data_IF_538739249718
#
_entry.id   IF_538739249718
#
_cell.length_a   1.000
_cell.length_b   1.000
_cell.length_c   1.000
_cell.angle_alpha   90.00
_cell.angle_beta   90.00
_cell.angle_gamma   90.00
#
_symmetry.space_group_name_H-M   'P 1'
#
loop_
_entity.id
_entity.type
_entity.pdbx_description
1 polymer ?
#
# COMPACT_ATOMS: atom_id res chain seq x y z
N UNK A 1 -62.39 3.74 4.62
CA UNK A 1 -63.27 4.51 5.63
C UNK A 1 -62.65 5.89 6.36
N UNK A 2 -62.97 7.07 5.45
CA UNK A 2 -64.57 7.76 5.56
C UNK A 2 -63.90 8.25 7.29
N UNK A 3 -63.74 9.78 7.41
CA UNK A 3 -64.95 11.02 7.11
C UNK A 3 -64.50 11.92 8.11
N UNK A 4 -64.27 13.11 8.11
CA UNK A 4 -65.41 14.18 7.42
C UNK A 4 -65.38 15.33 8.24
N UNK A 5 -64.78 16.31 7.15
CA UNK A 5 -65.56 17.35 7.56
C UNK A 5 -64.97 18.81 8.80
N UNK A 6 -65.71 19.76 8.71
CA UNK A 6 -65.86 21.11 7.89
C UNK A 6 -65.57 21.73 8.96
N UNK A 7 -65.53 23.19 8.25
CA UNK A 7 -66.93 24.38 7.69
C UNK A 7 -66.18 25.30 8.80
N UNK A 8 -66.28 26.54 8.06
CA UNK A 8 -67.16 28.29 7.60
C UNK A 8 -66.86 28.62 8.93
N UNK A 9 -66.28 29.90 9.45
CA UNK A 9 -66.60 31.94 8.66
C UNK A 9 -66.01 32.14 9.12
N UNK A 10 -65.94 33.71 8.90
CA UNK A 10 -66.89 34.31 7.89
C UNK A 10 -66.61 35.70 8.85
N UNK A 11 -66.67 36.56 8.05
CA UNK A 11 -66.78 38.20 8.08
C UNK A 11 -65.30 38.69 8.10
N UNK A 12 -65.08 39.38 7.55
CA UNK A 12 -64.69 40.90 7.66
C UNK A 12 -65.58 42.34 7.53
N UNK A 13 -65.74 43.62 7.76
CA UNK A 13 -64.85 44.28 8.41
C UNK A 13 -66.19 45.39 9.06
N UNK A 14 -65.66 46.46 9.57
CA UNK A 14 -64.96 48.26 9.30
C UNK A 14 -64.16 48.89 9.97
N UNK A 15 -64.12 49.53 9.15
CA UNK A 15 -64.02 50.84 9.71
C UNK A 15 -62.89 51.98 10.57
N UNK A 16 -62.07 52.78 10.09
CA UNK A 16 -61.42 53.99 10.32
C UNK A 16 -62.00 54.60 11.34
N UNK A 17 -60.92 55.60 11.65
CA UNK A 17 -60.54 56.67 11.71
C UNK A 17 -59.47 57.53 12.76
N UNK A 18 -58.62 58.38 12.08
CA UNK A 18 -57.95 59.26 12.85
C UNK A 18 -56.80 59.05 13.46
N UNK A 19 -55.95 59.38 12.96
CA UNK A 19 -55.15 60.93 13.34
C UNK A 19 -54.65 60.99 14.74
N UNK A 20 -53.54 61.00 14.59
CA UNK A 20 -52.54 61.80 15.80
C UNK A 20 -51.14 61.61 15.32
N UNK A 21 -50.52 62.67 14.88
CA UNK A 21 -49.03 62.78 14.75
C UNK A 21 -48.50 62.76 16.28
N UNK A 22 -47.51 61.72 17.06
CA UNK A 22 -46.37 61.21 17.55
C UNK A 22 -45.05 61.57 17.08
N UNK A 23 -44.35 61.87 17.72
CA UNK A 23 -42.94 62.51 17.06
C UNK A 23 -42.19 60.94 16.97
N UNK A 24 -42.02 59.98 16.02
CA UNK A 24 -40.98 58.74 15.94
C UNK A 24 -39.57 59.74 16.41
N UNK A 25 -39.36 59.16 18.00
CA UNK A 25 -38.10 59.05 18.57
C UNK A 25 -37.45 57.79 17.96
N UNK A 26 -36.60 58.14 17.09
CA UNK A 26 -35.66 57.29 16.45
C UNK A 26 -34.28 57.06 17.98
N UNK A 27 -34.83 56.20 18.44
CA UNK A 27 -33.67 55.31 19.18
C UNK A 27 -32.52 55.05 18.50
N UNK A 28 -31.63 55.96 18.66
CA UNK A 28 -30.40 55.52 18.39
C UNK A 28 -29.80 54.37 18.92
N UNK A 29 -29.85 53.52 18.51
CA UNK A 29 -29.33 52.05 18.80
C UNK A 29 -27.77 52.09 18.84
N UNK A 30 -27.32 52.54 19.68
CA UNK A 30 -26.12 52.60 19.97
C UNK A 30 -25.55 50.98 20.15
N UNK A 31 -24.75 49.89 19.74
CA UNK A 31 -24.73 48.62 20.16
C UNK A 31 -23.63 48.85 21.16
N UNK A 32 -24.03 48.96 22.27
CA UNK A 32 -23.17 48.52 23.65
C UNK A 32 -22.29 47.42 23.37
N UNK A 33 -21.17 47.44 23.01
CA UNK A 33 -20.52 46.16 23.03
C UNK A 33 -19.93 46.31 24.49
N UNK A 34 -20.60 44.52 25.06
CA UNK A 34 -20.19 44.42 26.44
C UNK A 34 -19.18 44.21 26.66
N UNK A 35 -18.42 44.80 27.86
CA UNK A 35 -16.82 45.11 28.33
C UNK A 35 -16.44 43.80 28.09
N UNK A 36 -17.30 42.19 28.07
CA UNK A 36 -16.34 41.56 27.94
C UNK A 36 -15.87 40.82 26.44
N UNK A 37 -16.54 41.59 25.77
CA UNK A 37 -16.21 40.99 24.54
C UNK A 37 -15.28 42.12 23.68
N UNK A 38 -14.56 43.18 24.39
CA UNK A 38 -13.71 44.22 24.47
C UNK A 38 -12.53 43.59 24.73
N UNK A 39 -12.62 42.39 25.84
CA UNK A 39 -11.26 42.37 26.72
C UNK A 39 -11.23 41.29 25.76
N UNK A 40 -12.23 40.09 25.24
CA UNK A 40 -12.24 39.02 24.60
C UNK A 40 -11.12 39.32 22.97
N UNK A 41 -11.46 40.45 22.02
CA UNK A 41 -10.68 41.16 20.93
C UNK A 41 -9.59 41.21 21.29
N UNK A 42 -9.34 41.98 22.20
CA UNK A 42 -7.82 42.57 22.42
C UNK A 42 -7.33 41.17 23.43
N UNK A 43 -7.39 40.37 24.05
CA UNK A 43 -6.87 38.93 24.33
C UNK A 43 -6.24 38.24 22.93
N UNK A 44 -7.43 38.22 21.86
CA UNK A 44 -7.20 37.55 20.67
C UNK A 44 -5.85 38.06 19.64
N UNK A 45 -6.30 39.71 19.65
CA UNK A 45 -5.21 40.75 18.33
C UNK A 45 -4.36 40.53 19.55
N UNK A 46 -4.02 40.12 21.10
CA UNK A 46 -2.65 40.03 21.57
C UNK A 46 -1.77 38.66 21.32
N UNK A 47 -2.56 37.53 21.38
CA UNK A 47 -2.37 36.57 20.53
C UNK A 47 -2.18 36.14 19.33
N UNK A 48 -2.28 36.99 18.16
CA UNK A 48 -2.44 36.84 17.26
C UNK A 48 -0.96 37.58 16.44
N UNK A 49 -0.48 38.61 17.76
CA UNK A 49 0.39 39.79 17.73
C UNK A 49 1.28 38.95 18.25
N UNK A 50 1.69 37.94 19.26
CA UNK A 50 2.34 37.31 19.98
C UNK A 50 3.35 36.18 18.40
N UNK A 51 1.83 35.27 18.04
CA UNK A 51 2.11 34.22 16.74
C UNK A 51 3.29 35.22 16.08
N UNK A 52 2.83 36.03 15.48
CA UNK A 52 3.25 36.97 13.83
C UNK A 52 4.84 37.75 14.58
N UNK A 53 5.02 37.78 16.03
CA UNK A 53 6.33 38.42 16.47
C UNK A 53 7.21 37.31 16.45
N UNK A 54 6.57 36.06 17.08
CA UNK A 54 7.57 34.41 16.79
C UNK A 54 8.05 34.17 16.13
N UNK A 55 6.76 34.29 14.95
CA UNK A 55 7.33 33.77 13.40
C UNK A 55 7.97 34.66 12.61
N UNK A 56 7.95 36.15 13.25
CA UNK A 56 9.06 36.85 12.17
C UNK A 56 10.39 36.76 13.03
N UNK A 57 10.21 36.68 14.46
CA UNK A 57 11.37 36.42 14.92
C UNK A 57 12.24 35.03 15.13
N UNK A 58 11.26 34.15 15.11
CA UNK A 58 11.71 32.47 14.59
C UNK A 58 13.02 32.65 13.09
N UNK A 59 12.43 33.18 12.31
CA UNK A 59 13.24 33.33 11.34
C UNK A 59 14.66 33.84 11.08
N UNK A 60 14.86 34.78 11.91
CA UNK A 60 16.22 35.92 12.41
C UNK A 60 17.21 35.65 13.16
N UNK A 61 16.85 34.47 14.08
CA UNK A 61 18.00 34.45 15.45
C UNK A 61 18.31 33.01 15.16
N UNK A 62 18.33 31.94 14.33
CA UNK A 62 19.27 30.59 14.21
C UNK A 62 20.05 31.00 13.52
N UNK A 63 21.75 31.37 13.67
CA UNK A 63 22.37 31.60 13.29
C UNK A 63 23.15 29.81 12.47
N UNK A 64 22.97 29.17 13.01
CA UNK A 64 22.71 27.53 13.16
C UNK A 64 22.17 26.39 12.39
N UNK A 65 20.81 27.35 12.08
CA UNK A 65 19.62 26.75 10.84
C UNK A 65 20.23 27.47 9.31
N UNK A 66 20.51 28.63 9.57
CA UNK A 66 21.14 28.96 8.58
C UNK A 66 22.69 28.73 7.88
N UNK A 67 23.16 28.39 9.22
CA UNK A 67 24.61 27.62 8.43
C UNK A 67 24.15 26.02 7.56
N UNK A 68 23.30 25.17 8.26
CA UNK A 68 22.76 24.52 8.04
C UNK A 68 22.42 24.72 6.01
N UNK A 69 21.42 25.14 6.39
CA UNK A 69 20.89 25.64 4.98
C UNK A 69 21.60 26.34 3.62
N UNK A 70 23.10 27.04 4.27
CA UNK A 70 23.88 27.60 3.74
C UNK A 70 25.77 26.63 3.16
N UNK A 71 25.23 25.78 3.75
CA UNK A 71 26.33 24.28 3.24
C UNK A 71 25.26 23.74 1.87
N UNK A 72 26.06 24.40 0.75
CA UNK A 72 25.71 23.32 -0.24
C UNK A 72 25.49 22.17 -0.34
N UNK A 73 23.93 21.44 -0.07
CA UNK A 73 24.53 20.17 0.22
C UNK A 73 25.17 19.58 -1.42
N UNK A 74 26.44 18.71 -1.27
CA UNK A 74 27.16 18.17 -1.79
C UNK A 74 25.73 17.50 -2.61
N UNK A 75 26.19 18.59 -4.01
CA UNK A 75 25.44 17.85 -5.74
C UNK A 75 25.33 16.62 -5.92
N UNK A 76 26.18 16.04 -5.38
CA UNK A 76 26.97 14.90 -5.64
C UNK A 76 26.15 13.95 -4.26
N UNK A 77 25.44 13.51 -3.90
CA UNK A 77 24.49 12.63 -2.89
C UNK A 77 22.94 12.48 -3.52
N UNK A 78 22.84 13.34 -4.41
CA UNK A 78 21.06 13.58 -5.00
C UNK A 78 20.77 12.97 -6.39
N UNK A 79 22.44 12.81 -6.96
CA UNK A 79 22.51 12.11 -8.46
C UNK A 79 23.60 11.34 -8.73
N UNK A 80 23.43 10.31 -7.53
CA UNK A 80 23.47 8.74 -7.97
C UNK A 80 22.13 8.09 -8.49
N UNK A 81 22.45 8.00 -9.88
CA UNK A 81 21.55 6.92 -10.35
C UNK A 81 21.73 6.47 -9.89
N UNK A 82 20.01 5.42 -9.43
CA UNK A 82 19.96 4.49 -8.62
C UNK A 82 20.90 3.49 -8.97
N UNK A 83 22.03 2.80 -8.01
CA UNK A 83 23.24 2.21 -8.82
C UNK A 83 22.64 1.45 -9.49
N UNK A 84 22.67 0.93 -10.72
CA UNK A 84 21.93 0.02 -11.47
C UNK A 84 22.33 -0.92 -10.56
N UNK A 85 21.54 -1.17 -9.68
CA UNK A 85 21.47 -3.54 -9.44
C UNK A 85 21.63 -3.82 -10.30
N UNK A 86 22.61 -4.94 -9.87
CA UNK A 86 24.03 -5.78 -11.31
C UNK A 86 22.86 -6.28 -11.86
N UNK A 87 23.16 -5.84 -13.22
CA UNK A 87 22.26 -6.89 -14.46
C UNK A 87 21.45 -7.97 -14.29
N UNK A 88 21.52 -8.30 -13.18
CA UNK A 88 21.41 -10.14 -12.80
C UNK A 88 20.23 -10.44 -12.09
N UNK A 89 19.29 -9.14 -11.97
CA UNK A 89 17.92 -9.83 -11.97
C UNK A 89 16.97 -9.55 -13.48
N UNK A 90 17.20 -10.02 -14.46
CA UNK A 90 16.75 -10.33 -15.34
C UNK A 90 15.90 -11.70 -15.55
N UNK A 91 14.82 -11.91 -14.79
CA UNK A 91 14.39 -13.38 -14.68
C UNK A 91 13.61 -12.99 -15.47
N UNK A 92 12.64 -12.04 -15.89
CA UNK A 92 11.43 -12.04 -16.86
C UNK A 92 12.30 -12.32 -18.45
N UNK A 93 13.99 -12.28 -18.45
CA UNK A 93 14.38 -12.13 -19.63
C UNK A 93 14.91 -13.79 -19.75
N UNK A 94 15.01 -14.32 -18.62
CA UNK A 94 15.69 -15.92 -18.37
C UNK A 94 14.12 -16.79 -18.70
N UNK A 95 13.44 -16.25 -17.84
CA UNK A 95 11.98 -17.09 -18.03
C UNK A 95 10.94 -16.84 -19.24
N UNK A 96 11.48 -16.45 -20.61
CA UNK A 96 10.98 -16.14 -21.31
C UNK A 96 10.14 -17.10 -22.19
N UNK A 97 10.41 -17.85 -22.48
CA UNK A 97 9.43 -19.33 -23.14
C UNK A 97 8.38 -19.50 -21.89
N UNK A 98 8.66 -19.78 -21.25
CA UNK A 98 7.65 -20.08 -19.88
C UNK A 98 6.39 -19.13 -19.60
N UNK A 99 6.92 -17.85 -19.95
CA UNK A 99 6.14 -17.30 -19.92
C UNK A 99 5.40 -16.73 -21.13
N UNK A 100 5.69 -16.90 -22.11
CA UNK A 100 5.71 -17.54 -23.74
C UNK A 100 4.17 -18.30 -23.71
N UNK A 101 4.04 -19.37 -22.84
CA UNK A 101 3.43 -20.52 -22.59
C UNK A 101 2.69 -20.52 -21.25
N UNK A 102 2.77 -19.33 -20.66
CA UNK A 102 1.64 -18.53 -19.84
C UNK A 102 1.77 -19.68 -18.62
N UNK A 103 2.74 -20.26 -18.27
CA UNK A 103 3.27 -21.43 -16.98
C UNK A 103 3.52 -19.65 -16.11
N UNK A 104 4.16 -19.08 -15.84
CA UNK A 104 4.47 -18.25 -15.40
C UNK A 104 4.22 -16.84 -15.67
N UNK A 105 4.62 -16.01 -14.65
CA UNK A 105 4.62 -14.47 -14.65
C UNK A 105 5.64 -14.12 -14.28
N UNK A 106 6.64 -12.70 -14.39
CA UNK A 106 7.53 -12.63 -13.98
C UNK A 106 7.05 -10.85 -13.66
N UNK A 107 7.72 -10.50 -12.04
CA UNK A 107 7.71 -9.20 -12.04
C UNK A 107 9.03 -8.36 -11.41
N UNK A 108 9.85 -8.09 -12.55
CA UNK A 108 11.38 -7.17 -11.51
C UNK A 108 10.82 -6.02 -11.03
N UNK A 109 11.10 -6.03 -9.74
CA UNK A 109 11.40 -4.63 -9.47
C UNK A 109 13.18 -4.44 -8.38
N UNK A 110 12.78 -3.13 -8.43
CA UNK A 110 14.54 -2.69 -7.75
C UNK A 110 14.91 -3.23 -6.95
N UNK A 111 14.64 -4.40 -5.55
CA UNK A 111 15.36 -4.74 -4.77
C UNK A 111 15.14 -6.44 -4.70
N UNK A 112 13.66 -6.89 -5.89
CA UNK A 112 13.49 -8.24 -5.66
C UNK A 112 12.66 -8.53 -6.80
N UNK A 113 12.99 -9.71 -7.41
CA UNK A 113 11.99 -10.43 -8.38
C UNK A 113 10.78 -11.42 -8.08
N UNK A 114 9.56 -11.53 -8.01
CA UNK A 114 8.55 -11.97 -8.45
C UNK A 114 8.12 -12.95 -9.49
N UNK A 115 8.49 -14.05 -8.86
CA UNK A 115 7.74 -15.48 -9.86
C UNK A 115 6.68 -15.89 -9.76
N UNK A 116 5.45 -15.85 -10.34
CA UNK A 116 4.08 -15.79 -10.24
C UNK A 116 3.70 -17.13 -10.86
N UNK A 117 3.54 -18.13 -10.05
CA UNK A 117 2.90 -19.38 -10.81
C UNK A 117 1.17 -19.65 -10.34
N UNK A 118 0.29 -19.67 -11.41
CA UNK A 118 -1.01 -19.97 -11.53
C UNK A 118 -1.17 -21.22 -10.80
N UNK A 119 -1.97 -21.43 -9.94
CA UNK A 119 -2.32 -22.27 -9.13
C UNK A 119 -3.32 -23.41 -9.58
N UNK A 120 -3.99 -23.49 -10.77
CA UNK A 120 -4.77 -24.21 -11.31
C UNK A 120 -4.01 -24.73 -12.50
N UNK A 121 -3.17 -24.50 -12.64
CA UNK A 121 -1.76 -24.93 -13.64
C UNK A 121 -0.92 -25.67 -12.65
N UNK A 122 -0.79 -25.57 -11.97
CA UNK A 122 0.46 -26.07 -10.93
C UNK A 122 -0.07 -27.20 -10.06
N UNK A 123 -1.52 -27.33 -9.44
CA UNK A 123 -2.15 -28.43 -8.52
C UNK A 123 -3.39 -28.45 -9.34
N UNK A 124 -3.36 -29.76 -8.90
CA UNK A 124 -4.90 -30.62 -9.01
C UNK A 124 -6.24 -29.82 -7.93
N UNK A 125 -7.02 -29.97 -8.56
CA UNK A 125 -7.97 -29.32 -7.04
C UNK A 125 -8.01 -29.92 -5.51
N UNK A 126 -7.93 -28.99 -4.20
CA UNK A 126 -7.77 -29.20 -3.17
C UNK A 126 -6.36 -30.31 -3.72
N UNK A 127 -5.21 -30.40 -3.78
CA UNK A 127 -4.47 -31.28 -4.15
C UNK A 127 -2.61 -30.31 -3.91
N UNK A 128 -2.22 -30.44 -3.18
CA UNK A 128 -0.63 -30.39 -2.60
C UNK A 128 0.63 -30.50 -4.03
N UNK A 129 0.17 -31.54 -4.36
CA UNK A 129 0.99 -32.21 -5.59
C UNK A 129 1.36 -31.63 -6.28
N UNK A 130 2.57 -30.92 -6.80
CA UNK A 130 2.75 -30.15 -7.86
C UNK A 130 2.67 -31.38 -9.03
N UNK A 131 2.47 -31.09 -10.03
CA UNK A 131 2.07 -31.38 -11.21
C UNK A 131 3.53 -31.26 -12.50
N UNK A 132 4.10 -32.72 -12.68
CA UNK A 132 5.11 -33.04 -13.28
C UNK A 132 5.72 -31.92 -14.45
N UNK A 133 4.60 -31.47 -15.19
CA UNK A 133 4.99 -30.88 -16.19
C UNK A 133 5.31 -29.19 -15.44
N UNK A 134 5.47 -29.12 -14.38
CA UNK A 134 6.16 -27.80 -13.83
C UNK A 134 7.62 -27.96 -13.67
N UNK A 135 7.82 -29.54 -13.24
CA UNK A 135 9.40 -29.48 -12.42
C UNK A 135 10.06 -28.69 -13.42
N UNK A 136 10.65 -28.59 -14.99
CA UNK A 136 11.26 -28.05 -15.50
C UNK A 136 11.30 -26.68 -15.49
N UNK A 137 10.28 -26.07 -15.47
CA UNK A 137 10.07 -24.88 -14.87
C UNK A 137 10.59 -24.39 -13.65
N UNK A 138 10.47 -25.59 -12.49
CA UNK A 138 10.95 -25.08 -11.37
C UNK A 138 12.06 -24.95 -11.57
N UNK A 139 12.71 -26.03 -11.56
CA UNK A 139 14.38 -26.04 -12.28
C UNK A 139 14.72 -25.04 -12.81
N UNK A 140 14.13 -24.83 -14.19
CA UNK A 140 14.97 -23.18 -14.64
C UNK A 140 14.86 -21.95 -13.73
N UNK A 141 13.76 -22.05 -12.48
CA UNK A 141 13.97 -20.44 -11.89
C UNK A 141 14.80 -20.91 -10.67
N UNK A 142 14.87 -22.32 -10.53
CA UNK A 142 16.36 -22.46 -9.30
C UNK A 142 17.64 -22.05 -9.99
N UNK A 143 17.91 -22.15 -11.11
CA UNK A 143 19.26 -21.92 -11.72
C UNK A 143 19.38 -20.70 -11.91
N UNK A 144 18.28 -20.14 -11.99
CA UNK A 144 18.23 -18.57 -12.34
C UNK A 144 18.76 -17.59 -11.14
N UNK A 145 18.03 -18.42 -9.81
CA UNK A 145 18.17 -17.88 -8.44
C UNK A 145 19.62 -18.70 -7.66
N UNK A 146 20.21 -19.14 -8.61
CA UNK A 146 21.49 -20.09 -8.23
C UNK A 146 22.52 -18.62 -8.34
N UNK A 147 22.33 -18.18 -9.26
CA UNK A 147 23.03 -17.15 -9.96
C UNK A 147 23.62 -15.54 -8.81
N UNK A 148 22.40 -15.68 -7.97
CA UNK A 148 22.17 -14.44 -7.62
C UNK A 148 21.92 -14.71 -6.02
N UNK A 149 22.59 -14.03 -5.00
CA UNK A 149 22.59 -14.61 -3.57
C UNK A 149 21.19 -13.30 -3.43
N UNK A 150 20.83 -13.90 -2.21
CA UNK A 150 19.19 -13.58 -1.47
C UNK A 150 18.45 -14.11 -0.88
N UNK A 151 17.70 -14.15 0.07
CA UNK A 151 16.76 -15.05 0.24
C UNK A 151 15.36 -15.22 -0.57
N UNK A 152 15.65 -16.23 -0.49
CA UNK A 152 14.02 -16.57 -1.65
C UNK A 152 12.57 -17.28 -0.42
N UNK A 153 11.74 -16.05 -0.48
CA UNK A 153 10.65 -16.40 0.26
C UNK A 153 9.31 -17.28 -1.22
N UNK A 154 8.98 -18.44 -0.51
CA UNK A 154 7.72 -19.27 -0.91
C UNK A 154 6.32 -18.43 -0.56
N UNK A 155 5.66 -17.92 -1.06
CA UNK A 155 3.97 -17.64 -0.83
C UNK A 155 3.05 -18.66 -0.97
N UNK A 156 2.29 -19.03 -0.82
CA UNK A 156 1.01 -19.27 -1.45
C UNK A 156 -0.07 -18.94 -1.01
N UNK A 157 -1.08 -18.87 -2.22
CA UNK A 157 -2.22 -17.68 -1.90
C UNK A 157 -3.22 -18.82 -2.49
N UNK A 158 -5.05 -18.19 -1.72
CA UNK A 158 -6.05 -19.00 -2.04
C UNK A 158 -7.15 -17.90 -2.68
N UNK A 159 -8.07 -18.69 -3.36
CA UNK A 159 -9.12 -17.69 -3.24
C UNK A 159 -9.85 -17.34 -2.21
N UNK A 160 -11.42 -16.69 -1.54
CA UNK A 160 -12.07 -17.14 -0.67
C UNK A 160 -12.93 -17.58 -0.56
N UNK A 161 -13.07 -18.86 -1.54
CA UNK A 161 -14.31 -19.69 -1.36
C UNK A 161 -13.53 -20.67 -0.58
N UNK A 162 -14.47 -20.92 0.90
CA UNK A 162 -13.78 -21.75 1.93
C UNK A 162 -13.33 -23.38 1.72
N UNK A 163 -12.05 -23.89 1.82
CA UNK A 163 -12.00 -25.10 1.86
C UNK A 163 -12.88 -26.45 2.39
N UNK A 164 -13.60 -27.50 1.97
CA UNK A 164 -13.90 -28.10 3.00
C UNK A 164 -13.47 -29.37 2.37
N UNK A 165 -12.73 -29.47 3.12
CA UNK A 165 -11.82 -31.11 2.79
C UNK A 165 -11.05 -31.44 4.42
N UNK A 166 -11.28 -32.75 4.83
CA UNK A 166 -10.76 -33.58 6.05
C UNK A 166 -9.32 -33.25 5.74
N UNK A 167 -8.46 -32.80 4.85
CA UNK A 167 -6.81 -32.81 4.90
C UNK A 167 -6.50 -31.52 5.69
N UNK A 168 -7.35 -30.36 5.11
CA UNK A 168 -6.89 -29.56 5.65
C UNK A 168 -7.79 -28.33 6.18
N UNK A 169 -8.04 -27.49 7.27
CA UNK A 169 -9.05 -26.90 8.47
C UNK A 169 -9.14 -25.90 8.16
N UNK A 170 -8.16 -25.08 6.90
CA UNK A 170 -8.78 -23.75 6.65
C UNK A 170 -7.82 -23.52 5.09
N UNK A 171 -8.02 -22.21 3.97
CA UNK A 171 -7.35 -21.75 2.99
C UNK A 171 -6.09 -21.67 3.26
N UNK A 172 -5.81 -21.27 4.45
CA UNK A 172 -4.59 -20.76 5.22
C UNK A 172 -3.62 -22.11 5.24
N UNK A 173 -4.13 -23.34 5.55
CA UNK A 173 -3.20 -24.28 5.73
C UNK A 173 -3.21 -25.17 4.47
N UNK A 174 -4.04 -25.07 3.47
CA UNK A 174 -3.71 -25.47 2.29
C UNK A 174 -3.05 -24.50 0.98
N UNK A 175 -2.69 -23.29 1.54
CA UNK A 175 -2.06 -22.44 0.60
C UNK A 175 -0.56 -22.66 1.27
N UNK A 176 0.06 -23.11 2.72
CA UNK A 176 1.04 -23.10 3.11
C UNK A 176 1.36 -24.49 2.69
N UNK A 177 0.72 -25.63 2.75
CA UNK A 177 1.27 -26.65 2.30
C UNK A 177 1.43 -26.86 1.04
N UNK A 178 0.56 -25.78 -0.44
CA UNK A 178 1.13 -25.81 -1.68
C UNK A 178 3.06 -25.07 -1.88
N UNK A 179 2.40 -24.12 -0.53
CA UNK A 179 4.11 -23.68 -0.63
C UNK A 179 5.28 -24.23 -0.46
N UNK A 180 5.00 -24.88 0.82
CA UNK A 180 6.03 -25.77 1.17
C UNK A 180 6.27 -26.46 0.37
N UNK A 181 5.31 -27.36 -0.55
CA UNK A 181 5.63 -28.41 -1.75
C UNK A 181 6.39 -27.45 -3.28
N UNK A 182 6.46 -26.48 -3.36
CA UNK A 182 7.23 -25.67 -4.25
C UNK A 182 8.24 -25.59 -3.62
N UNK A 183 8.45 -24.88 -2.39
CA UNK A 183 9.91 -25.11 -1.66
C UNK A 183 10.58 -26.49 -1.74
N UNK A 184 10.44 -27.22 -1.60
CA UNK A 184 10.59 -28.79 -1.45
C UNK A 184 11.53 -28.96 -2.52
N UNK A 185 10.68 -27.93 -3.95
CA UNK A 185 11.04 -28.49 -5.17
C UNK A 185 12.28 -27.84 -5.44
N UNK A 186 12.16 -26.71 -5.23
CA UNK A 186 13.47 -25.88 -5.18
C UNK A 186 14.44 -26.05 -4.59
N UNK A 187 14.42 -26.60 -3.43
CA UNK A 187 15.17 -26.71 -2.76
C UNK A 187 16.38 -28.08 -3.27
N UNK A 188 15.55 -29.15 -4.10
CA UNK A 188 16.35 -30.22 -4.74
C UNK A 188 16.96 -29.41 -5.40
N UNK A 189 17.17 -28.29 -6.13
CA UNK A 189 17.77 -27.90 -7.54
C UNK A 189 18.24 -26.44 -6.98
N UNK A 190 18.82 -25.96 -6.15
CA UNK A 190 19.41 -24.84 -5.41
C UNK A 190 20.59 -25.17 -4.95
N UNK A 191 21.88 -24.42 -5.09
CA UNK A 191 23.33 -24.77 -4.07
C UNK A 191 22.99 -24.38 -3.04
N UNK A 192 22.64 -23.92 -2.79
CA UNK A 192 21.78 -23.19 -0.89
C UNK A 192 20.11 -23.24 -0.51
N UNK A 193 19.94 -24.59 -0.70
CA UNK A 193 18.50 -24.78 -0.10
C UNK A 193 18.40 -24.22 0.94
N UNK A 194 19.04 -23.59 2.07
CA UNK A 194 18.56 -22.96 3.48
C UNK A 194 18.47 -21.75 3.27
N UNK A 195 18.68 -20.93 1.72
CA UNK A 195 17.88 -20.06 1.33
C UNK A 195 16.28 -19.52 1.51
N UNK A 196 15.44 -20.76 1.40
CA UNK A 196 14.31 -20.68 0.71
C UNK A 196 13.17 -20.84 1.76
N UNK A 197 12.39 -20.40 2.26
CA UNK A 197 11.42 -19.84 2.86
C UNK A 197 10.08 -20.30 2.54
N UNK A 198 9.03 -20.89 3.31
CA UNK A 198 7.61 -20.97 2.84
C UNK A 198 6.70 -20.23 3.90
N UNK A 199 5.75 -19.34 3.06
CA UNK A 199 4.92 -19.44 3.91
C UNK A 199 2.76 -19.19 3.18
N UNK A 200 2.36 -19.70 4.20
CA UNK A 200 0.83 -19.68 3.36
C UNK A 200 -0.38 -18.01 3.66
N UNK A 201 -0.60 -18.00 2.79
CA UNK A 201 -1.52 -16.13 3.05
C UNK A 201 -2.61 -16.26 2.81
N UNK A 202 -3.40 -18.02 2.57
CA UNK A 202 -4.86 -18.24 2.56
C UNK A 202 -5.33 -16.95 1.49
N UNK A 203 -6.62 -16.47 1.91
CA UNK A 203 -7.17 -15.70 0.45
C UNK A 203 -6.71 -13.96 1.10
N UNK A 204 -6.05 -13.90 1.78
CA UNK A 204 -4.95 -12.43 2.12
C UNK A 204 -4.25 -11.88 0.91
N UNK A 205 -4.63 -11.10 0.45
CA UNK A 205 -3.76 -9.80 -0.42
C UNK A 205 -4.08 -10.22 -1.79
N UNK A 206 -5.55 -10.60 -1.94
CA UNK A 206 -6.24 -10.93 -3.34
C UNK A 206 -5.70 -10.15 -4.40
N UNK A 207 -4.94 -10.31 -5.44
CA UNK A 207 -4.64 -9.55 -6.85
C UNK A 207 -5.71 -9.01 -7.43
N UNK A 208 -6.76 -9.80 -7.63
CA UNK A 208 -8.50 -9.65 -8.23
C UNK A 208 -9.41 -9.65 -7.30
N UNK A 209 -11.00 -8.78 -7.27
CA UNK A 209 -11.80 -9.01 -6.66
C UNK A 209 -12.22 -10.81 -6.83
N UNK A 210 -12.66 -11.23 -5.82
CA UNK A 210 -13.12 -12.46 -5.90
C UNK A 210 -14.51 -12.68 -6.11
N UNK A 211 -14.96 -12.05 -7.08
CA UNK A 211 -16.78 -11.76 -7.72
C UNK A 211 -16.87 -12.97 -8.49
N UNK A 212 -15.56 -13.48 -9.33
CA UNK A 212 -15.55 -14.21 -10.62
C UNK A 212 -14.85 -15.34 -10.46
N UNK A 213 -14.98 -16.69 -11.27
CA UNK A 213 -14.08 -18.06 -11.12
C UNK A 213 -12.94 -17.13 -11.66
N UNK A 214 -12.69 -16.69 -12.80
CA UNK A 214 -12.02 -16.02 -13.47
C UNK A 214 -10.38 -15.40 -12.60
N UNK A 215 -11.23 -14.08 -11.96
CA UNK A 215 -10.61 -13.30 -10.97
C UNK A 215 -9.99 -14.55 -9.72
N UNK A 216 -11.13 -15.19 -9.23
CA UNK A 216 -10.29 -16.40 -8.37
C UNK A 216 -9.37 -17.10 -8.70
N UNK A 217 -9.04 -17.12 -9.83
CA UNK A 217 -7.87 -18.60 -10.47
C UNK A 217 -7.16 -17.39 -10.59
N UNK A 218 -7.32 -16.23 -10.39
CA UNK A 218 -5.99 -15.43 -10.26
C UNK A 218 -5.70 -14.92 -8.88
N UNK A 219 -6.44 -15.46 -8.12
CA UNK A 219 -6.11 -15.09 -7.03
C UNK A 219 -5.08 -16.40 -6.19
N UNK A 220 -5.88 -17.62 -6.81
CA UNK A 220 -4.96 -19.30 -6.47
C UNK A 220 -3.81 -18.66 -7.21
N UNK A 221 -2.45 -19.01 -6.68
CA UNK A 221 -1.29 -18.81 -6.83
C UNK A 221 -0.07 -19.19 -6.16
N UNK A 222 0.87 -19.26 -6.28
CA UNK A 222 2.25 -19.31 -5.33
C UNK A 222 3.35 -17.97 -6.00
N UNK A 223 3.33 -17.56 -5.65
CA UNK A 223 4.72 -16.50 -5.58
C UNK A 223 6.01 -16.97 -5.03
N UNK A 224 6.87 -16.91 -5.27
CA UNK A 224 8.64 -17.57 -5.49
C UNK A 224 9.44 -15.71 -5.50
N UNK A 225 10.03 -14.75 -4.76
CA UNK A 225 10.01 -13.89 -4.36
C UNK A 225 11.61 -14.21 -3.80
N UNK A 226 12.92 -13.63 -4.93
CA UNK A 226 13.83 -13.62 -4.55
C UNK A 226 14.06 -12.31 -4.33
N UNK A 227 14.83 -11.85 -2.50
CA UNK A 227 15.28 -10.82 -2.08
C UNK A 227 16.20 -10.67 -2.01
N UNK A 228 17.27 -9.63 -2.78
CA UNK A 228 18.74 -8.93 -3.00
C UNK A 228 18.68 -8.50 -2.08
N UNK A 229 19.61 -8.92 -1.32
CA UNK A 229 20.26 -8.26 0.01
C UNK A 229 21.43 -7.14 -0.27
N UNK A 230 21.33 -5.68 -0.47
CA UNK A 230 22.55 -5.11 -0.65
C UNK A 230 24.00 -5.52 0.31
N UNK A 231 23.40 -5.90 1.28
CA UNK A 231 25.07 -6.51 2.16
C UNK A 231 25.86 -7.30 1.53
N UNK A 232 25.17 -7.94 0.46
CA UNK A 232 25.84 -9.37 -0.18
C UNK A 232 27.06 -8.57 -1.49
N UNK A 233 26.44 -8.10 -2.14
CA UNK A 233 26.81 -7.27 -3.42
C UNK A 233 27.96 -6.74 -2.81
N UNK A 234 28.28 -6.08 -1.53
CA UNK A 234 29.26 -5.48 -0.95
C UNK A 234 30.24 -6.42 -0.71
N UNK A 235 29.80 -7.42 0.09
CA UNK A 235 30.97 -8.40 0.57
C UNK A 235 31.96 -9.29 -0.83
N UNK A 236 30.84 -9.05 -1.91
CA UNK A 236 31.54 -9.97 -3.26
C UNK A 236 32.37 -9.11 -4.04
N UNK A 237 31.95 -7.84 -3.68
CA UNK A 237 32.79 -6.71 -4.51
C UNK A 237 34.18 -6.44 -3.93
N UNK A 238 33.89 -6.66 -2.44
CA UNK A 238 35.24 -6.49 -1.28
C UNK A 238 36.02 -7.88 -1.37
N UNK A 239 35.69 -8.63 -1.81
CA UNK A 239 36.53 -10.21 -2.43
C UNK A 239 37.14 -10.23 -3.50
N UNK A 240 37.44 -9.31 -4.42
CA UNK A 240 38.02 -9.58 -5.60
C UNK A 240 39.70 -8.54 -5.47
N UNK A 241 40.86 -9.25 -5.57
CA UNK A 241 41.52 -9.37 -5.45
C UNK A 241 42.25 -7.99 -6.47
N UNK A 242 42.29 -7.42 -5.79
CA UNK A 242 42.90 -5.89 -6.04
C UNK A 242 44.24 -5.89 -6.88
N UNK A 243 43.74 -5.43 -7.71
CA UNK A 243 45.18 -6.09 -8.88
C UNK A 243 46.45 -5.51 -8.71
N UNK A 244 47.87 -5.38 -8.34
CA UNK A 244 48.70 -5.20 -8.07
C UNK A 244 49.00 -4.62 -9.83
#
# INVERSE_FOLDING_TARGET
>A
WQMICGVRGGYAPPLSVHGEDRPVLRKLWRPVVPLWACVALAGFAASLFYIILNWRLGDATNPVLAKIYQTPLPEASIAQPAEKLPAVLNLRGFLRPEIAEGLVAVRDEADRSVVILKGDGLFASASTVVRDRYDPVIDRIAQAMNNVSGRILVVGYSDNVPIRSARFASNYELSLERARSVQKQLQNHLTQPERVKAEGRGEMNPIAPNTTPENRARNRRVEITLLVSPDNTRAELNGLPQGN
#
